data_IF_436022315237
#
_entry.id   IF_436022315237
#
_cell.length_a   1.000
_cell.length_b   1.000
_cell.length_c   1.000
_cell.angle_alpha   90.00
_cell.angle_beta   90.00
_cell.angle_gamma   90.00
#
_symmetry.space_group_name_H-M   'P 1'
#
loop_
_entity.id
_entity.type
_entity.pdbx_description
1 polymer ?
#
# COMPACT_ATOMS: atom_id res chain seq x y z
N UNK A 1 -1.01 8.14 -7.97
CA UNK A 1 -1.92 8.42 -6.63
C UNK A 1 -0.98 8.85 -5.74
N UNK A 2 -1.47 9.48 -4.17
CA UNK A 2 -0.60 9.88 -3.17
C UNK A 2 -1.07 8.21 -2.24
N UNK A 3 -0.15 7.67 -2.31
CA UNK A 3 -0.61 6.46 -1.27
C UNK A 3 -1.12 6.93 0.43
N UNK A 4 -0.67 8.22 0.61
CA UNK A 4 -0.95 8.88 2.05
C UNK A 4 -2.35 9.08 2.32
N UNK A 5 -2.95 9.24 0.89
CA UNK A 5 -4.42 9.35 0.88
C UNK A 5 -5.30 8.48 1.70
N UNK A 6 -4.90 7.12 0.58
CA UNK A 6 -5.69 6.12 1.20
C UNK A 6 -5.35 5.71 2.67
N UNK A 7 -4.22 5.78 2.93
CA UNK A 7 -3.77 5.32 4.16
C UNK A 7 -4.95 6.55 5.93
N UNK A 8 -5.07 7.95 4.77
CA UNK A 8 -5.94 8.80 5.64
C UNK A 8 -7.24 8.81 6.09
N UNK A 9 -7.88 8.25 4.40
CA UNK A 9 -9.50 7.63 4.38
C UNK A 9 -9.49 5.95 5.26
N UNK A 10 -8.24 5.01 5.09
CA UNK A 10 -8.47 4.00 6.25
C UNK A 10 -9.27 3.43 5.22
N UNK A 11 -9.97 2.10 6.11
CA UNK A 11 -10.35 1.45 5.34
C UNK A 11 -12.32 1.58 4.89
N UNK A 12 -12.64 3.03 4.72
CA UNK A 12 -13.90 3.78 4.01
C UNK A 12 -13.24 3.41 2.75
N UNK A 13 -15.02 2.92 1.99
CA UNK A 13 -14.91 2.94 0.25
C UNK A 13 -14.50 4.01 -0.26
N UNK A 14 -14.23 5.01 -0.16
CA UNK A 14 -13.20 6.06 -0.94
C UNK A 14 -11.78 5.70 -0.89
N UNK A 15 -11.59 5.25 0.28
CA UNK A 15 -9.85 4.57 0.56
C UNK A 15 -10.30 3.62 -0.23
N UNK A 16 -10.69 2.62 -0.58
CA UNK A 16 -10.53 1.07 -1.19
C UNK A 16 -10.88 0.80 -2.51
N UNK A 17 -11.57 2.07 -3.14
CA UNK A 17 -11.72 2.60 -4.62
C UNK A 17 -10.48 3.19 -5.12
N UNK A 18 -9.98 4.16 -4.17
CA UNK A 18 -8.70 5.26 -4.97
C UNK A 18 -7.53 4.05 -4.69
N UNK A 19 -7.16 2.75 -3.75
CA UNK A 19 -6.42 2.19 -4.07
C UNK A 19 -6.68 0.91 -5.13
N UNK A 20 -7.90 0.08 -5.50
CA UNK A 20 -8.22 -0.30 -6.49
C UNK A 20 -7.80 0.31 -7.96
N UNK A 21 -8.31 1.51 -8.00
CA UNK A 21 -8.30 2.30 -9.21
C UNK A 21 -6.36 2.27 -9.57
N UNK A 22 -6.00 2.66 -8.73
CA UNK A 22 -4.19 3.03 -8.68
C UNK A 22 -3.69 1.34 -9.16
N UNK A 23 -4.08 0.36 -8.32
CA UNK A 23 -3.84 -1.28 -8.72
C UNK A 23 -3.72 -1.22 -10.10
N UNK A 24 -5.30 -1.01 -10.80
CA UNK A 24 -5.71 -1.39 -12.22
C UNK A 24 -4.84 -0.70 -12.86
N UNK A 25 -4.29 0.75 -12.87
CA UNK A 25 -3.53 1.50 -13.74
C UNK A 25 -1.92 0.85 -13.43
N UNK A 26 -1.57 0.12 -12.55
CA UNK A 26 -0.05 -1.20 -12.30
C UNK A 26 0.61 0.05 -11.56
N UNK A 27 -0.12 0.62 -11.12
CA UNK A 27 0.97 1.80 -10.07
C UNK A 27 1.83 0.84 -8.58
N UNK A 28 2.91 0.46 -8.68
CA UNK A 28 3.51 -0.30 -7.98
C UNK A 28 3.66 -0.34 -6.68
N UNK A 29 3.46 0.85 -5.88
CA UNK A 29 3.11 1.60 -5.04
C UNK A 29 1.62 0.49 -4.23
N UNK A 30 0.75 0.54 -5.22
CA UNK A 30 -0.60 0.74 -4.79
C UNK A 30 -1.37 -1.25 -4.91
N UNK A 31 -0.49 -1.58 -5.68
CA UNK A 31 0.01 -3.01 -5.61
C UNK A 31 0.67 -4.09 -4.57
N UNK A 32 1.92 -3.33 -4.36
CA UNK A 32 2.03 -3.50 -2.88
C UNK A 32 1.44 -3.64 -1.52
N UNK A 33 0.91 -2.68 -1.56
CA UNK A 33 -0.39 -2.24 -0.95
C UNK A 33 -1.20 -3.07 -0.71
N UNK A 34 -2.02 -3.23 -1.47
CA UNK A 34 -3.16 -4.39 -1.39
C UNK A 34 -2.77 -6.06 -1.16
N UNK A 35 -0.92 -5.88 -2.19
CA UNK A 35 -0.71 -7.37 -1.19
C UNK A 35 -0.37 -7.24 0.23
N UNK A 36 -0.23 -6.69 1.02
CA UNK A 36 -0.01 -6.46 2.60
C UNK A 36 -1.35 -6.49 2.96
N UNK A 37 -2.30 -5.56 2.54
CA UNK A 37 -3.88 -6.06 3.27
C UNK A 37 -4.17 -7.58 3.03
N UNK A 38 -3.85 -8.30 1.95
CA UNK A 38 -4.40 -9.59 1.34
C UNK A 38 -3.69 -10.59 2.36
N UNK A 39 -1.80 -10.29 2.92
CA UNK A 39 -1.45 -11.20 3.47
C UNK A 39 -1.93 -10.92 5.05
N UNK A 40 -2.75 -9.60 5.54
CA UNK A 40 -3.03 -9.37 6.58
C UNK A 40 -4.62 -10.15 6.88
N UNK A 41 -5.31 -10.52 5.84
CA UNK A 41 -6.30 -10.54 5.76
C UNK A 41 -6.80 -12.71 5.77
N UNK A 42 -5.47 -13.00 5.45
CA UNK A 42 -5.32 -14.84 5.86
C UNK A 42 -4.19 -15.22 4.93
N UNK A 43 -3.54 -16.55 5.10
CA UNK A 43 -2.66 -17.45 4.16
C UNK A 43 -3.35 -17.38 3.10
N UNK A 44 -4.51 -17.75 2.70
CA UNK A 44 -5.09 -18.54 1.65
C UNK A 44 -5.33 -17.34 0.41
N UNK A 45 -5.53 -15.83 1.38
CA UNK A 45 -4.99 -15.20 -0.25
C UNK A 45 -3.33 -14.47 -0.42
N UNK A 46 -2.39 -15.02 0.28
CA UNK A 46 -1.25 -14.93 -0.21
C UNK A 46 -1.00 -15.47 -1.69
N UNK A 47 -1.48 -16.02 -2.05
CA UNK A 47 -1.26 -16.32 -3.48
C UNK A 47 -1.78 -15.85 -4.73
N UNK A 48 -2.83 -14.97 -4.37
CA UNK A 48 -2.96 -14.23 -5.12
C UNK A 48 -2.49 -12.93 -4.85
N UNK A 49 -1.72 -12.20 -4.18
CA UNK A 49 -0.96 -11.26 -4.42
C UNK A 49 0.57 -11.86 -4.07
N UNK A 50 1.35 -13.04 -4.49
CA UNK A 50 2.47 -13.45 -5.57
C UNK A 50 2.30 -13.21 -6.54
N UNK A 51 0.63 -13.47 -7.41
CA UNK A 51 0.73 -13.65 -9.04
C UNK A 51 0.31 -11.96 -9.01
N UNK A 52 -0.33 -11.22 -8.15
CA UNK A 52 0.00 -9.85 -9.06
C UNK A 52 1.45 -9.23 -8.91
N UNK A 53 1.96 -9.38 -7.55
CA UNK A 53 4.01 -8.72 -7.12
C UNK A 53 4.70 -9.47 -8.91
N UNK A 54 4.35 -10.93 -9.16
CA UNK A 54 5.17 -11.34 -10.44
C UNK A 54 4.52 -10.73 -11.82
N UNK A 55 3.54 -10.24 -12.13
CA UNK A 55 2.96 -9.29 -13.12
C UNK A 55 3.46 -8.20 -13.09
N UNK A 56 3.47 -7.49 -12.16
CA UNK A 56 4.22 -6.23 -11.98
C UNK A 56 5.74 -6.06 -11.98
N UNK A 57 6.28 -7.02 -11.64
CA UNK A 57 7.34 -7.26 -11.83
C UNK A 57 7.75 -7.55 -13.40
N UNK A 58 6.95 -8.52 -14.12
CA UNK A 58 6.82 -8.85 -15.29
C UNK A 58 6.79 -7.31 -16.21
N UNK A 59 5.78 -6.81 -15.67
CA UNK A 59 5.29 -5.56 -16.86
C UNK A 59 6.34 -4.28 -16.32
N UNK A 60 7.36 -4.28 -15.30
CA UNK A 60 8.39 -3.29 -15.34
C UNK A 60 9.49 -3.79 -16.03
N UNK A 61 9.09 -4.96 -17.19
CA UNK A 61 10.18 -5.47 -17.32
C UNK A 61 11.77 -6.19 -16.57
N UNK A 62 11.29 -6.63 -15.21
CA UNK A 62 12.14 -6.86 -14.51
C UNK A 62 12.52 -5.62 -13.26
N UNK A 63 12.62 -4.80 -13.72
CA UNK A 63 13.32 -3.16 -13.49
C UNK A 63 12.67 -2.89 -12.13
N UNK A 64 11.45 -3.37 -11.41
CA UNK A 64 10.51 -3.09 -9.84
C UNK A 64 11.67 -3.46 -8.92
N UNK A 65 11.92 -3.08 -8.05
CA UNK A 65 12.70 -2.48 -7.28
C UNK A 65 11.82 -2.81 -5.64
N UNK A 66 11.46 -3.87 -5.25
CA UNK A 66 10.14 -3.82 -4.14
C UNK A 66 10.96 -3.57 -3.10
N UNK A 67 12.10 -3.47 -2.43
CA UNK A 67 12.84 -3.14 -1.35
C UNK A 67 12.71 -1.60 -0.99
N UNK A 68 12.72 -0.91 -2.56
CA UNK A 68 12.73 0.66 -2.40
C UNK A 68 11.16 1.28 -2.13
N UNK A 69 10.12 0.40 -3.27
CA UNK A 69 8.73 0.47 -2.57
C UNK A 69 8.23 -0.09 -1.30
N UNK A 70 8.82 -0.86 -0.35
CA UNK A 70 8.54 -1.14 0.68
C UNK A 70 9.15 0.31 1.73
N UNK A 71 9.99 1.05 1.36
CA UNK A 71 10.72 1.86 2.39
C UNK A 71 9.93 2.94 2.09
N UNK A 72 9.43 3.03 0.63
CA UNK A 72 8.54 4.47 0.47
C UNK A 72 6.94 3.90 0.94
N UNK A 73 6.43 3.07 0.95
CA UNK A 73 5.16 3.03 1.51
C UNK A 73 5.26 2.69 3.22
N UNK A 74 6.05 2.71 3.77
CA UNK A 74 6.54 2.57 5.10
C UNK A 74 6.85 3.77 5.19
N UNK A 75 7.57 5.06 4.41
CA UNK A 75 7.36 6.39 5.34
C UNK A 75 5.95 7.44 5.18
N UNK A 76 5.29 6.88 3.95
CA UNK A 76 4.07 7.14 3.87
C UNK A 76 3.34 6.86 4.94
N UNK A 77 3.23 5.58 5.72
CA UNK A 77 2.54 5.18 7.17
C UNK A 77 3.05 6.28 8.28
N UNK A 78 4.45 6.05 7.97
CA UNK A 78 5.20 7.02 9.41
C UNK A 78 4.44 8.52 9.36
N UNK A 79 4.84 9.06 8.19
CA UNK A 79 3.74 10.37 8.04
C UNK A 79 2.66 10.43 8.49
N UNK A 80 1.52 9.67 8.20
CA UNK A 80 0.16 9.43 8.43
C UNK A 80 0.14 9.12 10.07
N UNK A 81 0.61 7.99 10.71
CA UNK A 81 0.72 8.02 11.96
C UNK A 81 1.27 9.16 12.37
N UNK A 82 2.49 10.10 12.78
CA UNK A 82 2.95 11.23 12.99
C UNK A 82 1.20 12.15 12.83
N UNK A 83 0.83 12.58 11.48
CA UNK A 83 -0.28 13.38 11.57
C UNK A 83 -1.59 12.91 12.43
N UNK A 84 -1.65 11.62 12.61
CA UNK A 84 -2.68 11.21 13.43
C UNK A 84 -2.45 11.38 14.52
N UNK A 85 -1.47 10.94 15.45
CA UNK A 85 -0.65 11.49 16.84
C UNK A 85 -1.00 12.66 17.47
N UNK A 86 -0.42 13.99 16.26
CA UNK A 86 -0.82 15.28 16.38
C UNK A 86 -2.18 15.74 16.39
N UNK A 87 -3.19 15.29 15.35
CA UNK A 87 -4.70 15.68 15.75
C UNK A 87 -5.43 14.90 16.90
N UNK A 88 -4.66 14.22 17.78
CA UNK A 88 -4.74 13.55 19.22
C UNK A 88 -4.25 13.96 20.21
N UNK A 89 -3.21 14.71 20.31
CA UNK A 89 -2.40 15.02 21.42
C UNK A 89 -1.81 14.13 21.51
N UNK A 90 -1.58 12.99 21.22
CA UNK A 90 -0.75 11.88 21.57
C UNK A 90 0.44 11.99 21.22
N UNK A 91 1.21 11.72 21.94
CA UNK A 91 3.15 11.79 21.82
C UNK A 91 3.28 9.87 21.49
N UNK A 92 3.93 10.54 20.49
CA UNK A 92 5.09 8.97 20.21
C UNK A 92 6.44 9.25 20.60
N UNK A 93 6.52 9.19 22.16
CA UNK A 93 7.82 8.80 22.60
C UNK A 93 8.29 7.61 22.62
#
# INVERSE_FOLDING_TARGET
MKISKYFLSGEDEPGKQLLQDATDKGQLDAIFVIGMLLMAEGSERKQEYLIMLNNAYINTRRSWNLRQTCYKVRSYLDACLVKFAKMFGISLE
#
